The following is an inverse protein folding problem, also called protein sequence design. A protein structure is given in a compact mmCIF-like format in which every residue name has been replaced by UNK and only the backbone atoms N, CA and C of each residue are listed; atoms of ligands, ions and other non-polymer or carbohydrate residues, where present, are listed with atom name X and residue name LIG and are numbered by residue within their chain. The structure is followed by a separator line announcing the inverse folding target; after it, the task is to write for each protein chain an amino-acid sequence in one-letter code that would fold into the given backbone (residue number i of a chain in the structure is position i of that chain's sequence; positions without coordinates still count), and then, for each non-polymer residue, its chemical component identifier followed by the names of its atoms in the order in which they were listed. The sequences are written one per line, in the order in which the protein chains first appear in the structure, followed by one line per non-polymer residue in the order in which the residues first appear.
data_IF_144593212963
#
_entry.id   IF_144593212963
#
_cell.length_a   1.000
_cell.length_b   1.000
_cell.length_c   1.000
_cell.angle_alpha   90.00
_cell.angle_beta   90.00
_cell.angle_gamma   90.00
#
_symmetry.space_group_name_H-M   'P 1'
#
loop_
_entity.id
_entity.type
_entity.pdbx_description
1 polymer ?
#
# COMPACT_ATOMS: atom_id res chain seq x y z
N UNK A 1 10.32 17.29 -21.66
CA UNK A 1 9.86 15.67 -21.64
C UNK A 1 11.41 15.07 -22.81
N UNK A 2 11.69 13.93 -21.88
CA UNK A 2 13.10 12.90 -22.25
C UNK A 2 12.25 11.77 -23.61
N UNK A 3 12.58 11.82 -24.23
CA UNK A 3 12.27 10.87 -25.49
C UNK A 3 11.67 9.31 -25.31
N UNK A 4 11.02 8.58 -25.49
CA UNK A 4 11.43 6.88 -25.22
C UNK A 4 12.16 6.55 -25.64
N UNK A 5 13.15 7.22 -27.02
CA UNK A 5 14.18 6.14 -27.30
C UNK A 5 15.59 6.67 -26.13
N UNK A 6 15.43 7.71 -25.73
CA UNK A 6 16.38 8.18 -24.68
C UNK A 6 16.32 7.51 -23.11
N UNK A 7 15.30 8.07 -22.80
CA UNK A 7 14.75 7.02 -21.57
C UNK A 7 15.04 5.23 -22.31
N UNK A 8 15.18 4.74 -23.10
CA UNK A 8 15.31 3.20 -23.23
C UNK A 8 16.71 2.66 -23.70
N UNK A 9 17.25 3.55 -23.85
CA UNK A 9 19.13 4.06 -23.81
C UNK A 9 19.49 4.10 -22.19
N UNK A 10 18.78 5.02 -21.70
CA UNK A 10 19.27 5.15 -19.96
C UNK A 10 18.81 3.68 -19.10
N UNK A 11 17.74 3.31 -19.65
CA UNK A 11 17.25 1.76 -18.85
C UNK A 11 18.10 1.24 -19.49
N UNK A 12 18.58 0.86 -20.76
CA UNK A 12 19.45 -0.09 -20.99
C UNK A 12 20.88 0.24 -20.57
N UNK A 13 21.70 1.00 -19.77
CA UNK A 13 22.80 1.22 -19.38
C UNK A 13 22.40 1.47 -17.45
N UNK A 14 21.37 1.09 -16.85
CA UNK A 14 21.12 0.88 -15.95
C UNK A 14 21.06 -0.68 -15.83
N UNK A 15 20.39 -1.54 -16.73
CA UNK A 15 20.52 -2.77 -16.47
C UNK A 15 22.17 -3.43 -16.74
N UNK A 16 23.19 -2.65 -17.15
CA UNK A 16 24.45 -3.01 -17.65
C UNK A 16 24.79 -2.67 -16.21
N UNK A 17 24.78 -1.75 -15.37
CA UNK A 17 24.99 -2.11 -13.94
C UNK A 17 25.14 -3.42 -12.90
N UNK A 18 23.71 -3.75 -13.17
CA UNK A 18 23.19 -4.93 -12.84
C UNK A 18 22.39 -5.26 -11.78
N UNK A 19 22.58 -3.80 -10.49
CA UNK A 19 22.51 -3.59 -9.31
C UNK A 19 20.73 -3.39 -9.43
N UNK A 20 20.34 -3.12 -10.35
CA UNK A 20 18.74 -2.74 -10.34
C UNK A 20 17.90 -4.36 -10.51
N UNK A 21 18.75 -4.96 -10.99
CA UNK A 21 18.17 -5.81 -11.31
C UNK A 21 17.81 -7.06 -10.14
N UNK A 22 19.53 -7.43 -9.31
CA UNK A 22 19.54 -7.70 -8.18
C UNK A 22 18.80 -7.11 -6.88
N UNK A 23 18.49 -5.85 -6.96
CA UNK A 23 17.61 -4.98 -5.84
C UNK A 23 15.80 -5.35 -6.17
N UNK A 24 15.58 -5.25 -7.29
CA UNK A 24 13.93 -5.73 -7.62
C UNK A 24 13.72 -6.74 -7.46
N UNK A 25 14.51 -7.84 -7.82
CA UNK A 25 14.37 -9.22 -7.42
C UNK A 25 14.37 -9.67 -6.06
N UNK A 26 14.87 -9.03 -4.85
CA UNK A 26 15.39 -9.39 -3.61
C UNK A 26 13.95 -8.19 -3.20
N UNK A 27 13.74 -7.27 -3.61
CA UNK A 27 12.30 -6.28 -3.37
C UNK A 27 11.14 -6.83 -3.60
N UNK A 28 10.96 -7.87 -4.87
CA UNK A 28 9.81 -8.91 -5.05
C UNK A 28 10.01 -10.14 -3.83
N UNK A 29 10.64 -10.51 -3.65
CA UNK A 29 10.75 -12.08 -2.73
C UNK A 29 10.58 -11.23 -1.60
N UNK A 30 10.85 -10.28 -1.45
CA UNK A 30 10.64 -9.70 0.08
C UNK A 30 9.24 -9.29 0.17
N UNK A 31 8.44 -8.53 -0.65
CA UNK A 31 7.30 -8.55 -1.05
C UNK A 31 6.31 -9.28 -0.81
N UNK A 32 6.75 -10.76 -1.39
CA UNK A 32 5.89 -11.46 -1.69
C UNK A 32 5.81 -12.86 -0.45
N UNK A 33 6.98 -12.25 0.66
CA UNK A 33 7.41 -12.79 1.77
C UNK A 33 6.49 -12.09 3.08
N UNK A 34 6.23 -11.12 2.68
CA UNK A 34 5.43 -10.12 3.62
C UNK A 34 3.96 -10.48 3.56
N UNK A 35 3.48 -10.53 2.09
CA UNK A 35 1.98 -10.99 1.51
C UNK A 35 1.54 -11.97 2.75
N UNK A 36 2.83 -13.28 2.53
CA UNK A 36 2.71 -14.56 2.82
C UNK A 36 2.45 -14.45 4.38
N UNK A 37 3.53 -13.30 5.19
CA UNK A 37 3.12 -13.23 6.62
C UNK A 37 1.83 -12.66 6.97
N UNK A 38 1.14 -12.37 6.14
CA UNK A 38 -0.23 -11.54 6.85
C UNK A 38 -1.17 -12.39 6.93
N UNK A 39 -0.81 -13.21 5.45
CA UNK A 39 -2.00 -14.23 4.95
C UNK A 39 -1.91 -15.52 6.10
N UNK A 40 -0.63 -16.25 6.80
CA UNK A 40 -0.62 -16.90 7.54
C UNK A 40 -0.63 -16.25 9.21
N UNK A 41 -0.74 -15.42 9.62
CA UNK A 41 -0.90 -14.75 11.10
C UNK A 41 -2.24 -14.19 11.29
N UNK A 42 -2.75 -13.86 10.40
CA UNK A 42 -4.28 -13.42 10.21
C UNK A 42 -4.95 -14.37 9.22
N UNK A 43 -5.44 -15.54 9.50
CA UNK A 43 -6.39 -16.69 9.05
C UNK A 43 -7.55 -15.70 8.23
N UNK A 44 -8.30 -15.36 9.31
CA UNK A 44 -9.51 -14.85 9.09
C UNK A 44 -9.55 -13.46 8.01
N UNK A 45 -8.29 -12.77 7.91
CA UNK A 45 -8.07 -12.18 7.05
C UNK A 45 -8.26 -12.19 5.54
N UNK A 46 -8.64 -11.62 4.78
CA UNK A 46 -8.72 -11.84 3.20
C UNK A 46 -7.48 -11.22 2.32
N UNK A 47 -6.37 -12.08 2.59
CA UNK A 47 -4.71 -11.44 1.69
C UNK A 47 -5.47 -11.38 0.10
N UNK A 48 -5.05 -10.49 -1.01
CA UNK A 48 -5.11 -10.94 -2.07
C UNK A 48 -4.45 -12.08 -2.60
N UNK A 49 -5.18 -12.45 -3.84
CA UNK A 49 -4.36 -13.34 -4.13
C UNK A 49 -3.28 -13.30 -4.83
N UNK A 50 -3.14 -12.34 -5.62
CA UNK A 50 -1.84 -11.81 -6.39
C UNK A 50 -1.18 -10.12 -5.61
N UNK A 51 0.25 -9.89 -5.43
CA UNK A 51 0.57 -8.84 -5.28
C UNK A 51 0.49 -7.90 -6.95
N UNK A 52 -0.25 -6.79 -6.97
CA UNK A 52 0.21 -5.40 -8.20
C UNK A 52 1.77 -4.93 -8.05
N UNK A 53 2.61 -5.28 -8.93
CA UNK A 53 3.63 -4.52 -9.16
C UNK A 53 3.67 -2.88 -9.85
N UNK A 54 2.81 -2.67 -10.35
CA UNK A 54 2.66 -1.33 -11.30
C UNK A 54 3.79 -1.09 -12.13
N UNK A 55 4.03 -0.14 -12.55
CA UNK A 55 5.15 0.15 -13.42
C UNK A 55 6.16 0.79 -12.80
N UNK A 56 6.75 0.44 -11.88
CA UNK A 56 7.85 1.04 -10.49
C UNK A 56 7.44 2.40 -9.96
N UNK A 57 6.39 2.52 -10.52
CA UNK A 57 5.38 3.75 -9.70
C UNK A 57 5.01 2.77 -8.38
N UNK A 58 4.23 2.25 -8.05
CA UNK A 58 3.77 1.75 -6.47
C UNK A 58 3.76 -0.39 -7.01
N UNK A 59 4.02 -0.97 -5.52
CA UNK A 59 4.02 -2.20 -5.36
C UNK A 59 2.65 -2.06 -4.14
N UNK A 60 1.97 -2.77 -4.34
CA UNK A 60 0.92 -3.33 -3.51
C UNK A 60 0.20 -4.76 -3.43
N UNK A 61 -0.06 -5.06 -2.14
CA UNK A 61 -1.81 -6.17 -2.68
C UNK A 61 -2.31 -6.26 -1.25
N UNK A 62 -4.02 -6.26 -1.01
CA UNK A 62 -4.59 -6.08 -0.27
C UNK A 62 -4.83 -7.05 1.12
N UNK A 63 -4.70 -6.43 2.13
CA UNK A 63 -4.88 -6.96 2.95
C UNK A 63 -6.84 -6.53 4.02
N UNK A 64 -7.95 -7.50 3.79
CA UNK A 64 -9.19 -7.00 4.04
C UNK A 64 -9.30 -7.95 5.56
N UNK A 65 -9.47 -7.50 6.70
CA UNK A 65 -10.43 -8.14 7.99
C UNK A 65 -12.31 -8.16 7.52
N UNK A 66 -12.76 -8.97 8.27
CA UNK A 66 -14.09 -9.36 8.02
C UNK A 66 -14.75 -7.93 7.75
N UNK A 67 -14.92 -7.03 8.87
CA UNK A 67 -15.52 -5.68 9.55
C UNK A 67 -15.51 -4.90 8.13
N UNK A 68 -14.29 -5.15 7.38
CA UNK A 68 -14.57 -3.76 6.09
C UNK A 68 -14.96 -4.62 5.32
N UNK A 69 -15.06 -6.00 4.97
CA UNK A 69 -15.48 -6.37 3.47
C UNK A 69 -17.18 -6.19 4.02
N UNK A 70 -17.38 -6.28 4.96
CA UNK A 70 -19.18 -5.39 5.53
C UNK A 70 -19.43 -4.54 4.51
N UNK A 71 -17.99 -3.12 4.62
CA UNK A 71 -18.38 -1.90 4.27
C UNK A 71 -17.92 -2.05 2.62
N UNK A 72 -17.76 -2.96 2.70
CA UNK A 72 -16.89 -2.79 0.68
C UNK A 72 -15.67 -2.13 0.57
N UNK A 73 -14.60 -1.64 2.14
CA UNK A 73 -13.51 -1.40 2.19
C UNK A 73 -12.42 -2.32 2.03
N UNK A 74 -11.28 -1.85 1.28
CA UNK A 74 -9.78 -2.48 1.34
C UNK A 74 -8.69 -1.69 2.19
N UNK A 75 -8.44 -2.56 2.51
CA UNK A 75 -6.89 -1.81 3.07
C UNK A 75 -5.49 -2.69 2.18
N UNK A 76 -5.04 -1.47 1.56
CA UNK A 76 -3.54 -1.68 0.71
C UNK A 76 -2.44 -1.31 1.85
N UNK A 77 -1.53 -2.62 1.67
CA UNK A 77 -0.40 -2.31 1.62
C UNK A 77 0.59 -2.18 0.90
N UNK A 78 1.18 -0.68 0.34
CA UNK A 78 1.77 0.15 -0.57
C UNK A 78 2.96 0.12 -0.36
N UNK A 79 3.92 0.28 -0.94
CA UNK A 79 5.34 0.31 -1.66
C UNK A 79 5.32 1.26 -2.64
N UNK A 80 5.90 2.50 -2.57
CA UNK A 80 5.97 3.95 -3.27
C UNK A 80 7.29 3.79 -3.95
N UNK A 81 7.78 3.85 -5.07
CA UNK A 81 8.95 3.17 -5.49
C UNK A 81 9.77 4.56 -5.17
N UNK A 82 9.50 5.85 -6.13
CA UNK A 82 9.77 6.91 -6.15
C UNK A 82 9.84 7.95 -4.92
N UNK A 83 8.74 7.81 -3.64
CA UNK A 83 9.30 8.03 -2.51
C UNK A 83 9.79 7.54 -1.91
N UNK A 84 10.14 6.19 -2.32
CA UNK A 84 10.73 4.83 -1.32
C UNK A 84 10.29 4.71 -0.01
N UNK A 85 9.16 4.45 0.17
CA UNK A 85 8.46 3.95 1.36
C UNK A 85 7.38 3.16 1.47
N UNK A 86 6.82 2.41 2.88
CA UNK A 86 5.73 1.94 2.80
C UNK A 86 4.55 2.64 3.42
N UNK A 87 3.39 2.51 2.77
CA UNK A 87 2.39 2.96 3.14
C UNK A 87 1.52 1.84 3.85
N UNK A 88 0.19 2.64 4.33
CA UNK A 88 -1.26 1.75 4.25
C UNK A 88 -1.91 2.59 4.21
N UNK A 89 -3.28 2.62 2.72
CA UNK A 89 -3.94 3.02 2.56
C UNK A 89 -5.49 2.11 2.39
N UNK A 90 -6.38 3.08 2.95
CA UNK A 90 -7.83 2.91 2.86
C UNK A 90 -8.49 3.08 1.83
N UNK A 91 -8.79 1.60 1.09
CA UNK A 91 -9.25 2.32 -0.70
C UNK A 91 -10.95 1.62 -0.50
N UNK A 92 -11.58 2.32 -1.59
CA UNK A 92 -12.99 1.21 -2.02
C UNK A 92 -13.13 0.23 -2.56
N UNK A 93 -14.19 -0.78 -2.92
CA UNK A 93 -13.95 -1.64 -3.67
C UNK A 93 -14.43 -1.41 -4.83
N UNK A 94 -15.08 -0.48 -4.88
CA UNK A 94 -15.44 0.79 -6.25
C UNK A 94 -15.49 1.79 -6.28
N UNK A 95 -15.81 2.59 -7.11
CA UNK A 95 -16.18 4.11 -7.67
C UNK A 95 -16.93 4.70 -6.31
N UNK A 96 -17.85 4.37 -6.21
CA UNK A 96 -19.47 4.69 -5.48
C UNK A 96 -19.19 4.22 -4.14
N UNK A 97 -18.48 3.09 -3.88
CA UNK A 97 -17.63 3.34 -1.95
C UNK A 97 -17.16 4.01 -1.87
N UNK A 98 -15.75 4.45 -3.08
CA UNK A 98 -15.03 5.08 -2.44
C UNK A 98 -15.36 6.30 -1.96
N UNK A 99 -16.08 7.07 -3.65
CA UNK A 99 -16.96 8.54 -3.07
C UNK A 99 -17.18 8.49 -1.78
N UNK A 100 -18.43 7.54 -1.16
CA UNK A 100 -19.31 7.31 -0.58
C UNK A 100 -18.27 7.63 1.14
N UNK A 101 -17.20 7.02 1.25
CA UNK A 101 -16.77 6.91 2.41
C UNK A 101 -15.76 8.21 2.62
N UNK A 102 -15.28 8.75 1.11
CA UNK A 102 -14.03 9.67 1.53
C UNK A 102 -15.33 10.88 1.59
N UNK A 103 -16.63 11.29 0.97
CA UNK A 103 -17.57 12.27 1.30
C UNK A 103 -17.65 12.28 2.78
N UNK A 104 -17.95 11.53 3.29
CA UNK A 104 -18.09 11.10 5.15
C UNK A 104 -17.01 11.25 5.69
N UNK A 105 -15.45 10.99 4.96
CA UNK A 105 -14.28 11.09 6.39
C UNK A 105 -14.30 12.85 6.24
N UNK A 106 -14.27 13.76 4.95
CA UNK A 106 -14.34 14.81 5.07
C UNK A 106 -15.19 15.75 5.54
N UNK A 107 -16.64 15.14 5.62
CA UNK A 107 -17.64 15.63 6.36
C UNK A 107 -17.09 15.61 7.93
N UNK A 108 -16.44 14.57 8.75
CA UNK A 108 -16.78 14.45 9.33
C UNK A 108 -14.82 15.16 10.08
N UNK A 109 -14.29 15.76 9.19
CA UNK A 109 -13.35 16.25 9.54
C UNK A 109 -11.98 15.39 10.37
N UNK A 110 -11.69 14.20 9.87
CA UNK A 110 -11.20 13.17 10.73
C UNK A 110 -9.53 13.38 10.12
N UNK A 111 -8.84 14.37 11.47
CA UNK A 111 -7.47 14.70 10.73
C UNK A 111 -6.36 13.55 11.01
N UNK A 112 -6.71 12.27 11.91
CA UNK A 112 -6.04 11.38 11.81
C UNK A 112 -5.15 11.14 11.15
N UNK A 113 -5.36 10.80 9.82
CA UNK A 113 -4.85 10.20 8.37
C UNK A 113 -4.73 11.07 7.54
N UNK A 114 -4.04 11.08 6.72
CA UNK A 114 -4.01 12.10 4.97
C UNK A 114 -5.34 11.57 4.32
N UNK A 115 -5.81 12.27 4.34
CA UNK A 115 -7.02 12.67 3.14
C UNK A 115 -6.63 13.40 1.96
N UNK A 116 -6.34 12.25 0.33
CA UNK A 116 -6.08 12.65 -0.66
C UNK A 116 -6.32 14.28 -0.69
N UNK A 117 -6.41 15.00 -1.90
CA UNK A 117 -7.17 16.28 -2.12
C UNK A 117 -8.31 15.56 -3.00
N UNK A 118 -7.74 14.94 -4.19
CA UNK A 118 -9.18 14.25 -5.01
C UNK A 118 -9.22 12.25 -4.79
N UNK A 119 -9.95 11.79 -5.56
CA UNK A 119 -10.05 10.28 -5.95
C UNK A 119 -9.86 10.11 -7.13
N UNK A 120 -10.18 11.19 -7.77
CA UNK A 120 -9.54 11.30 -9.33
C UNK A 120 -8.16 10.16 -9.68
N UNK A 121 -8.07 9.22 -10.19
CA UNK A 121 -6.83 8.55 -10.97
C UNK A 121 -6.50 8.18 -9.40
N UNK A 122 -6.83 7.92 -8.45
CA UNK A 122 -6.40 7.45 -7.38
C UNK A 122 -7.00 6.61 -6.44
N UNK A 123 -7.04 5.37 -5.53
CA UNK A 123 -7.27 4.18 -5.36
C UNK A 123 -7.50 4.63 -4.17
N UNK A 124 -6.91 5.75 -2.92
CA UNK A 124 -6.64 6.01 -1.92
C UNK A 124 -8.40 6.70 -0.94
N UNK A 125 -8.28 6.95 -0.19
CA UNK A 125 -9.79 7.21 0.73
C UNK A 125 -8.98 7.64 1.85
N UNK A 126 -7.86 7.43 2.73
CA UNK A 126 -7.05 7.61 3.84
C UNK A 126 -5.50 6.86 3.34
N UNK A 127 -4.68 7.66 3.34
CA UNK A 127 -3.03 7.33 3.85
C UNK A 127 -2.11 7.48 4.73
N UNK A 128 -1.36 6.35 4.93
CA UNK A 128 -0.30 6.63 6.47
C UNK A 128 0.62 6.04 5.76
N UNK A 129 2.01 6.81 6.16
CA UNK A 129 3.24 6.20 6.30
C UNK A 129 3.77 5.15 7.21
N UNK A 130 4.01 4.25 6.51
CA UNK A 130 3.80 2.94 7.72
C UNK A 130 5.80 2.92 8.14
N UNK A 131 6.66 2.82 7.17
CA UNK A 131 7.99 3.03 7.36
C UNK A 131 8.73 3.79 5.98
N UNK A 132 9.40 5.12 5.97
CA UNK A 132 10.30 6.08 5.33
C UNK A 132 11.55 5.96 5.36
N UNK A 133 12.48 5.37 6.36
CA UNK A 133 13.57 5.31 6.63
C UNK A 133 13.92 3.40 6.94
N UNK A 134 14.09 2.86 5.62
CA UNK A 134 14.24 1.73 4.97
C UNK A 134 15.25 0.84 5.29
N UNK A 135 15.44 0.02 6.24
CA UNK A 135 16.45 -0.77 6.78
C UNK A 135 16.27 -2.25 5.93
N UNK A 136 16.78 -2.47 4.86
CA UNK A 136 16.64 -4.17 3.97
C UNK A 136 17.45 -5.00 5.40
N UNK A 137 18.42 -4.63 5.98
CA UNK A 137 19.35 -5.71 6.73
C UNK A 137 18.86 -6.71 7.76
N UNK A 138 17.44 -5.89 8.39
CA UNK A 138 16.62 -6.82 9.11
C UNK A 138 15.22 -6.93 8.58
N UNK A 139 14.68 -8.07 7.78
CA UNK A 139 13.57 -8.06 7.42
C UNK A 139 12.29 -8.32 8.39
N UNK A 140 12.74 -8.97 9.47
CA UNK A 140 11.95 -9.29 10.17
C UNK A 140 11.25 -7.91 11.39
N UNK A 141 12.42 -7.04 11.79
CA UNK A 141 12.53 -6.09 11.94
C UNK A 141 11.13 -4.92 11.29
N UNK A 142 11.75 -4.97 9.75
CA UNK A 142 10.75 -4.31 8.84
C UNK A 142 9.34 -4.75 8.30
N UNK A 143 9.29 -6.08 8.69
CA UNK A 143 8.32 -6.56 8.70
C UNK A 143 7.00 -6.37 9.72
N UNK A 144 7.70 -6.42 11.24
CA UNK A 144 7.15 -5.86 12.70
C UNK A 144 6.37 -4.74 12.31
N UNK A 145 6.96 -3.39 12.16
CA UNK A 145 6.83 -2.02 11.77
C UNK A 145 5.69 -2.46 10.93
N UNK A 146 5.72 -3.10 9.55
CA UNK A 146 4.71 -2.59 8.66
C UNK A 146 3.23 -3.43 9.34
N UNK A 147 3.79 -4.45 10.00
CA UNK A 147 2.32 -4.56 10.79
C UNK A 147 1.82 -4.37 12.00
N UNK A 148 2.61 -3.90 12.40
CA UNK A 148 2.06 -2.69 13.54
C UNK A 148 1.20 -1.13 13.24
N UNK A 149 2.03 -1.06 12.53
CA UNK A 149 1.04 0.09 11.78
C UNK A 149 0.08 0.24 11.17
N UNK A 150 0.24 -1.03 10.06
CA UNK A 150 -0.96 -1.92 9.29
C UNK A 150 -2.46 -1.96 10.71
N UNK A 151 -2.14 -2.65 11.38
CA UNK A 151 -3.12 -3.41 12.46
C UNK A 151 -3.57 -2.09 12.96
N UNK A 152 -2.49 -0.82 13.57
CA UNK A 152 -3.31 0.23 14.37
C UNK A 152 -4.39 1.00 13.40
N UNK A 153 -3.58 1.13 12.36
CA UNK A 153 -4.41 2.14 11.30
C UNK A 153 -5.93 1.29 10.99
N UNK A 154 -6.31 -0.27 10.78
CA UNK A 154 -7.25 -0.82 10.34
C UNK A 154 -8.21 -0.61 11.83
N UNK A 155 -7.50 -0.81 13.17
CA UNK A 155 -8.24 -0.98 13.96
C UNK A 155 -8.96 0.79 14.61
N UNK A 156 -8.03 1.77 13.88
CA UNK A 156 -8.63 3.28 14.00
C UNK A 156 -9.83 3.49 12.77
N UNK A 157 -9.29 2.87 11.81
CA UNK A 157 -10.52 3.09 10.90
C UNK A 157 -12.03 2.41 11.21
N UNK A 158 -11.72 1.27 11.53
CA UNK A 158 -12.72 0.57 12.14
C UNK A 158 -13.79 1.15 13.31
N UNK A 159 -13.33 1.42 14.20
CA UNK A 159 -13.56 2.11 15.20
C UNK A 159 -14.22 3.63 15.16
N UNK A 160 -13.85 4.32 14.17
CA UNK A 160 -14.11 5.75 13.44
C UNK A 160 -15.14 5.52 12.81
N UNK A 161 -15.42 4.24 11.99
CA UNK A 161 -16.20 4.31 10.90
C UNK A 161 -17.70 3.45 11.96
N UNK A 162 -17.30 2.56 12.95
CA UNK A 162 -18.38 2.16 13.88
C UNK A 162 -19.64 3.08 14.24
N UNK A 163 -18.91 4.56 14.56
CA UNK A 163 -19.76 5.71 14.98
C UNK A 163 -21.19 5.96 13.92
N UNK A 164 -21.10 5.42 12.86
CA UNK A 164 -21.90 5.60 11.91
C UNK A 164 -22.58 4.35 10.88
#
# INVERSE_FOLDING_TARGET
MVSFHESMIEYRDQLKKGMIQKAYRGFMEYFGSLRSYFKKKYPDYSVSGSIYFGYMDMTYFAVNPPKLKEWKLKIAIVFLHEEFRFEVWLGGYNKDVQKKYFDLIKEKNWEKYHVPSSIDGIDSILEHILVDDLDFRDLNSLTTQIERGTMNFMKDVEDFLSQF
#
